data_IF_954435624255
#
_entry.id   IF_954435624255
#
_cell.length_a   1.000
_cell.length_b   1.000
_cell.length_c   1.000
_cell.angle_alpha   90.00
_cell.angle_beta   90.00
_cell.angle_gamma   90.00
#
_symmetry.space_group_name_H-M   'P 1'
#
loop_
_entity.id
_entity.type
_entity.pdbx_description
1 polymer ?
#
# COMPACT_ATOMS: atom_id res chain seq x y z
N UNK A 1 -20.38 4.71 2.97
CA UNK A 1 -19.62 5.10 1.30
C UNK A 1 -18.63 4.05 1.44
N UNK A 2 -19.55 2.30 1.35
CA UNK A 2 -18.19 1.39 1.22
C UNK A 2 -18.60 0.10 0.25
N UNK A 3 -19.56 0.42 -0.81
CA UNK A 3 -20.04 -0.30 -1.73
C UNK A 3 -18.50 -0.11 -3.10
N UNK A 4 -18.36 1.35 -3.14
CA UNK A 4 -17.35 2.14 -4.54
C UNK A 4 -15.94 1.67 -4.23
N UNK A 5 -15.68 1.02 -3.42
CA UNK A 5 -14.19 0.47 -3.34
C UNK A 5 -13.48 -0.66 -3.99
N UNK A 6 -14.89 -1.50 -3.74
CA UNK A 6 -14.30 -2.91 -3.94
C UNK A 6 -14.99 -2.70 -5.78
N UNK A 7 -15.69 -1.88 -6.08
CA UNK A 7 -15.96 -1.56 -7.30
C UNK A 7 -15.09 -1.96 -8.76
N UNK A 8 -13.72 -0.54 -7.72
CA UNK A 8 -12.64 -0.31 -8.54
C UNK A 8 -11.97 -1.56 -8.03
N UNK A 9 -11.57 -2.05 -7.55
CA UNK A 9 -10.39 -3.10 -7.22
C UNK A 9 -10.11 -3.80 -8.27
N UNK A 10 -9.65 -3.54 -9.58
CA UNK A 10 -9.06 -4.34 -10.64
C UNK A 10 -7.88 -5.15 -10.32
N UNK A 11 -8.10 -6.42 -10.01
CA UNK A 11 -7.03 -7.67 -9.71
C UNK A 11 -6.57 -8.53 -10.68
N UNK A 12 -6.12 -7.73 -11.30
CA UNK A 12 -4.76 -8.01 -12.52
C UNK A 12 -3.23 -8.98 -12.14
N UNK A 13 -3.68 -10.31 -12.88
CA UNK A 13 -2.64 -11.04 -11.89
C UNK A 13 -0.99 -10.88 -12.50
N UNK A 14 -0.90 -10.30 -13.88
CA UNK A 14 0.31 -9.71 -14.56
C UNK A 14 0.44 -8.80 -14.33
N UNK A 15 -0.24 -7.60 -13.49
CA UNK A 15 0.13 -6.51 -13.04
C UNK A 15 0.50 -6.08 -12.00
N UNK A 16 -0.02 -7.38 -11.07
CA UNK A 16 0.51 -7.48 -9.62
C UNK A 16 2.25 -7.94 -9.72
N UNK A 17 2.16 -9.20 -10.48
CA UNK A 17 3.43 -9.96 -11.14
C UNK A 17 4.71 -8.37 -11.27
N UNK A 18 4.19 -7.95 -12.62
CA UNK A 18 5.34 -6.54 -12.97
C UNK A 18 5.39 -5.82 -11.74
N UNK A 19 4.86 -5.23 -10.89
CA UNK A 19 4.85 -4.40 -9.88
C UNK A 19 6.19 -5.27 -9.11
N UNK A 20 5.85 -6.80 -8.51
CA UNK A 20 6.82 -7.68 -7.95
C UNK A 20 7.92 -7.67 -8.30
N UNK A 21 8.16 -7.35 -9.67
CA UNK A 21 9.71 -7.48 -10.59
C UNK A 21 10.04 -6.00 -10.47
N UNK A 22 9.07 -5.32 -10.61
CA UNK A 22 10.12 -3.91 -10.38
C UNK A 22 10.42 -3.17 -9.01
N UNK A 23 9.51 -4.02 -8.02
CA UNK A 23 10.68 -3.54 -6.55
C UNK A 23 11.47 -4.62 -6.59
N UNK A 24 11.78 -5.76 -7.00
CA UNK A 24 13.15 -6.54 -7.05
C UNK A 24 13.96 -6.14 -7.78
N UNK A 25 13.92 -5.15 -9.01
CA UNK A 25 14.70 -4.57 -9.60
C UNK A 25 15.67 -3.45 -9.18
N UNK A 26 14.48 -2.73 -8.57
CA UNK A 26 15.07 -1.63 -7.32
C UNK A 26 16.02 -1.81 -6.09
N UNK A 27 16.36 -3.16 -5.56
CA UNK A 27 16.67 -3.86 -4.52
C UNK A 27 18.23 -4.54 -4.67
N UNK A 28 18.37 -4.28 -5.86
CA UNK A 28 20.45 -4.18 -6.07
C UNK A 28 20.80 -2.84 -5.82
N UNK A 29 19.98 -1.52 -6.26
CA UNK A 29 20.78 0.00 -5.95
C UNK A 29 20.51 0.33 -4.79
N UNK A 30 19.35 -0.48 -3.74
CA UNK A 30 18.64 0.23 -2.80
C UNK A 30 19.42 -0.41 -1.72
N UNK A 31 20.01 -1.85 -1.82
CA UNK A 31 21.10 -2.62 -0.86
C UNK A 31 22.75 -1.79 -1.29
N UNK A 32 22.89 -1.27 -2.39
CA UNK A 32 24.04 -0.37 -2.57
C UNK A 32 24.19 0.50 -1.81
N UNK A 33 22.94 1.79 -2.15
CA UNK A 33 22.60 3.04 -1.38
C UNK A 33 22.80 3.42 0.20
N UNK A 34 21.87 2.17 0.39
CA UNK A 34 21.26 2.25 2.12
C UNK A 34 21.06 1.14 3.00
N UNK A 35 22.01 0.33 2.51
CA UNK A 35 22.59 -1.36 3.08
C UNK A 35 21.27 -2.01 3.30
N UNK A 36 19.53 -1.38 3.03
CA UNK A 36 18.66 -2.15 3.77
C UNK A 36 17.61 -2.47 2.54
N UNK A 37 17.41 -3.88 2.71
CA UNK A 37 16.32 -4.06 1.60
C UNK A 37 15.20 -3.77 2.13
N UNK A 38 14.73 -3.49 0.74
CA UNK A 38 12.91 -2.83 0.63
C UNK A 38 12.50 -4.34 1.14
N UNK A 39 10.90 -3.62 1.49
CA UNK A 39 9.79 -4.34 1.72
C UNK A 39 9.37 -4.20 0.28
N UNK A 40 9.04 -5.77 -0.40
CA UNK A 40 8.44 -5.98 -1.26
C UNK A 40 6.95 -6.92 -1.08
N UNK A 41 6.78 -6.76 0.12
CA UNK A 41 5.81 -7.85 1.01
C UNK A 41 4.17 -7.96 0.09
N UNK A 42 4.32 -6.14 0.35
CA UNK A 42 3.31 -5.78 0.07
C UNK A 42 2.22 -6.21 -1.12
N UNK A 43 3.17 -6.25 -2.34
CA UNK A 43 3.07 -6.48 -4.04
C UNK A 43 2.61 -8.29 -4.17
N UNK A 44 3.43 -8.64 -2.96
CA UNK A 44 3.07 -10.78 -2.88
C UNK A 44 1.44 -10.42 -2.39
N UNK A 45 1.53 -10.02 -1.16
CA UNK A 45 0.31 -9.69 -0.61
C UNK A 45 -0.82 -9.99 -2.07
N UNK A 46 -0.59 -8.59 -2.35
CA UNK A 46 -1.57 -8.31 -3.57
C UNK A 46 -1.73 -9.52 -4.73
N UNK A 47 -0.60 -9.83 -5.21
CA UNK A 47 -0.72 -11.15 -6.34
C UNK A 47 -1.29 -12.23 -5.59
N UNK A 48 -0.77 -12.93 -4.24
CA UNK A 48 -1.53 -13.92 -3.49
C UNK A 48 -3.20 -13.45 -3.73
N UNK A 49 -3.61 -12.87 -3.34
CA UNK A 49 -5.03 -12.23 -3.13
C UNK A 49 -5.44 -12.32 -4.32
N UNK A 50 -4.83 -11.80 -5.69
CA UNK A 50 -5.91 -12.12 -6.75
C UNK A 50 -5.30 -13.21 -7.78
N UNK A 51 -5.05 -14.31 -7.32
CA UNK A 51 -4.32 -15.58 -7.60
C UNK A 51 -5.78 -16.24 -6.95
N UNK A 52 -5.74 -16.33 -5.81
CA UNK A 52 -6.80 -16.67 -4.70
C UNK A 52 -8.05 -16.50 -5.13
N UNK A 53 -8.47 -15.28 -5.58
CA UNK A 53 -10.16 -14.22 -5.95
C UNK A 53 -10.50 -15.37 -6.83
N UNK A 54 -9.48 -15.36 -8.17
CA UNK A 54 -9.85 -16.20 -9.55
C UNK A 54 -10.62 -17.84 -9.36
N UNK A 55 -10.41 -18.48 -7.79
CA UNK A 55 -10.69 -19.29 -7.57
C UNK A 55 -12.22 -19.58 -6.89
N UNK A 56 -12.30 -18.27 -6.04
CA UNK A 56 -13.39 -18.38 -5.58
C UNK A 56 -15.25 -17.79 -6.16
N UNK A 57 -16.18 -17.94 -5.35
CA UNK A 57 -17.59 -17.50 -5.61
C UNK A 57 -17.48 -15.76 -5.46
N UNK A 58 -18.54 -15.18 -6.26
CA UNK A 58 -18.86 -13.62 -6.17
C UNK A 58 -18.63 -13.34 -4.79
N UNK A 59 -19.70 -14.00 -3.89
CA UNK A 59 -19.74 -14.12 -2.22
C UNK A 59 -18.14 -13.63 -1.56
N UNK A 60 -17.70 -14.32 -1.85
CA UNK A 60 -16.64 -15.16 -0.78
C UNK A 60 -15.64 -14.38 -1.90
N UNK A 61 -15.31 -13.50 -2.92
CA UNK A 61 -14.54 -13.15 -3.69
C UNK A 61 -14.45 -11.26 -2.65
N UNK A 62 -15.71 -11.22 -2.89
CA UNK A 62 -16.31 -9.98 -2.05
C UNK A 62 -15.50 -9.68 -1.07
N UNK A 63 -15.93 -10.67 0.02
CA UNK A 63 -15.95 -11.09 1.52
C UNK A 63 -14.01 -10.83 1.80
N UNK A 64 -13.33 -11.45 0.85
CA UNK A 64 -11.80 -11.60 0.66
C UNK A 64 -11.14 -9.92 0.28
N UNK A 65 -11.76 -9.58 -0.41
CA UNK A 65 -11.41 -7.84 -1.14
C UNK A 65 -11.76 -7.21 0.18
N UNK A 66 -12.77 -6.96 0.74
CA UNK A 66 -13.23 -6.17 1.91
C UNK A 66 -11.76 -6.34 2.96
N UNK A 67 -11.97 -7.38 3.41
CA UNK A 67 -10.90 -8.22 4.10
C UNK A 67 -9.45 -7.53 4.05
N UNK A 68 -8.78 -7.48 2.83
CA UNK A 68 -7.53 -7.30 2.05
C UNK A 68 -7.94 -5.40 2.18
N UNK A 69 -8.68 -4.67 1.73
CA UNK A 69 -8.90 -2.95 1.77
C UNK A 69 -8.73 -2.82 3.37
N UNK A 70 -9.75 -3.48 4.54
CA UNK A 70 -9.08 -3.22 5.74
C UNK A 70 -8.10 -3.86 5.81
N UNK A 71 -7.07 -4.42 5.75
CA UNK A 71 -5.95 -4.60 6.92
C UNK A 71 -4.81 -3.60 6.27
N UNK A 72 -5.21 -3.14 5.02
CA UNK A 72 -3.97 -2.10 4.22
C UNK A 72 -4.70 -1.18 4.78
N UNK A 73 -5.90 -0.50 5.23
CA UNK A 73 -6.15 1.04 6.05
C UNK A 73 -5.36 0.95 7.49
N UNK A 74 -5.62 -0.38 7.84
CA UNK A 74 -5.14 -0.30 9.11
C UNK A 74 -3.58 -0.01 9.09
N UNK A 75 -3.20 -0.89 8.05
CA UNK A 75 -1.83 -0.73 8.33
C UNK A 75 -1.35 0.28 8.10
N UNK A 76 -1.88 1.56 7.20
CA UNK A 76 -1.55 2.69 6.30
C UNK A 76 -1.66 4.07 7.57
N UNK A 77 -3.02 3.65 8.78
CA UNK A 77 -3.12 4.26 9.80
C UNK A 77 -2.02 4.22 11.01
N UNK A 78 -1.63 3.09 11.04
CA UNK A 78 -0.55 2.49 11.84
C UNK A 78 0.75 3.23 11.31
N UNK A 79 0.97 3.03 10.22
CA UNK A 79 2.27 3.19 9.71
C UNK A 79 2.76 4.86 10.49
N UNK A 80 3.86 5.19 10.87
CA UNK A 80 4.14 6.53 11.22
C UNK A 80 4.07 7.71 9.61
N UNK A 81 2.64 8.50 9.82
CA UNK A 81 3.02 9.06 8.58
C UNK A 81 3.56 10.57 9.55
N UNK A 82 3.73 10.82 8.25
CA UNK A 82 4.84 12.58 7.96
C UNK A 82 3.82 13.64 8.82
N UNK A 83 2.39 13.17 8.41
CA UNK A 83 1.48 14.71 9.21
C UNK A 83 1.35 14.25 10.98
N UNK A 84 2.37 12.86 10.89
CA UNK A 84 2.15 12.71 12.68
C UNK A 84 3.30 13.48 13.69
N UNK A 85 4.36 13.83 12.37
CA UNK A 85 5.91 14.56 13.05
C UNK A 85 5.61 15.92 12.63
N UNK A 86 4.97 16.88 12.20
CA UNK A 86 4.87 18.01 12.34
C UNK A 86 3.51 18.73 13.49
N UNK A 87 4.10 19.49 13.89
CA UNK A 87 2.65 20.47 14.70
C UNK A 87 2.41 21.94 14.22
N UNK A 88 1.15 21.90 14.28
CA UNK A 88 0.40 22.87 13.84
C UNK A 88 1.14 24.22 14.55
N UNK A 89 1.90 25.22 13.59
CA UNK A 89 2.60 26.50 14.23
C UNK A 89 1.51 27.23 14.76
N UNK A 90 1.38 27.76 15.67
CA UNK A 90 0.84 28.68 16.66
C UNK A 90 0.91 30.04 16.19
N UNK A 91 2.73 30.34 15.65
CA UNK A 91 3.19 31.61 15.54
C UNK A 91 3.78 31.81 14.28
N UNK A 92 3.98 32.75 13.36
CA UNK A 92 4.34 32.63 12.28
C UNK A 92 5.84 32.71 12.46
N UNK A 93 6.60 31.89 11.77
CA UNK A 93 8.23 31.75 11.42
C UNK A 93 8.68 33.71 11.59
N UNK A 94 9.59 34.09 12.73
CA UNK A 94 10.74 35.38 12.78
C UNK A 94 10.51 35.92 11.59
N UNK A 95 11.23 35.26 10.14
CA UNK A 95 11.41 35.89 8.95
C UNK A 95 9.91 36.81 8.48
N UNK A 96 9.02 36.19 9.13
CA UNK A 96 7.19 36.80 8.53
C UNK A 96 6.80 37.31 9.80
N UNK A 97 7.26 37.92 10.59
CA UNK A 97 6.22 39.12 11.72
C UNK A 97 6.62 39.97 11.31
N UNK A 98 5.77 40.42 10.57
CA UNK A 98 6.01 41.73 10.60
C UNK A 98 4.42 42.86 11.24
#
# INVERSE_FOLDING_TARGET
MEGSEIDDFECSTSDAIDEIFHCWRKQVKNVYRYGNKLDCSKYWEKFKLCAKIKFQTTEARENSIKNYLEKQKIKKETEPNLYDVWTERTEPPEQFAK
#
